data_IF_542302380702
#
_entry.id   IF_542302380702
#
_cell.length_a   1.000
_cell.length_b   1.000
_cell.length_c   1.000
_cell.angle_alpha   90.00
_cell.angle_beta   90.00
_cell.angle_gamma   90.00
#
_symmetry.space_group_name_H-M   'P 1'
#
loop_
_entity.id
_entity.type
_entity.pdbx_description
1 polymer ?
#
# COMPACT_ATOMS: atom_id res chain seq x y z
N UNK A 1 12.59 33.45 -42.61
CA UNK A 1 11.58 32.99 -42.68
C UNK A 1 11.75 32.36 -41.14
N UNK A 2 10.59 32.58 -40.29
CA UNK A 2 10.34 31.89 -38.82
C UNK A 2 9.66 30.55 -39.61
N UNK A 3 9.93 29.30 -38.44
CA UNK A 3 8.61 28.24 -38.23
C UNK A 3 9.66 27.20 -37.41
N UNK A 4 9.93 27.73 -36.40
CA UNK A 4 9.56 26.84 -35.04
C UNK A 4 8.85 25.51 -35.24
N UNK A 5 9.48 24.26 -35.67
CA UNK A 5 8.77 22.81 -35.18
C UNK A 5 8.20 23.01 -34.36
N UNK A 6 7.20 23.37 -34.00
CA UNK A 6 6.69 23.17 -32.54
C UNK A 6 6.58 21.41 -32.16
N UNK A 7 7.22 20.69 -31.49
CA UNK A 7 6.83 19.26 -30.93
C UNK A 7 5.62 19.45 -30.64
N UNK A 8 4.29 19.04 -31.01
CA UNK A 8 3.13 19.27 -30.35
C UNK A 8 3.14 17.49 -29.86
N UNK A 9 3.81 18.09 -28.74
CA UNK A 9 3.53 16.59 -27.81
C UNK A 9 1.76 16.65 -27.41
N UNK A 10 1.41 16.30 -28.24
CA UNK A 10 -0.32 16.03 -27.66
C UNK A 10 0.07 15.13 -26.69
N UNK A 11 -0.54 15.37 -25.14
CA UNK A 11 -0.46 14.55 -24.11
C UNK A 11 -1.92 13.79 -24.46
N UNK A 12 -1.75 12.88 -25.75
CA UNK A 12 -3.01 12.14 -25.71
C UNK A 12 -3.82 11.13 -24.65
N UNK A 13 -4.68 11.57 -23.77
CA UNK A 13 -5.07 11.33 -22.93
C UNK A 13 -5.55 9.39 -23.73
N UNK A 14 -4.18 8.74 -23.51
CA UNK A 14 -4.68 7.51 -23.97
C UNK A 14 -5.94 6.97 -23.21
N UNK A 15 -7.36 6.25 -23.64
CA UNK A 15 -7.70 5.77 -22.98
C UNK A 15 -7.43 4.96 -22.14
N UNK A 16 -7.86 4.87 -20.56
CA UNK A 16 -7.41 4.72 -19.65
C UNK A 16 -7.93 3.04 -19.82
N UNK A 17 -7.37 2.56 -19.68
CA UNK A 17 -7.62 0.33 -20.43
C UNK A 17 -7.44 -0.10 -18.93
N UNK A 18 -7.79 -1.46 -19.60
CA UNK A 18 -8.25 -2.53 -18.48
C UNK A 18 -6.52 -3.25 -18.06
N UNK A 19 -5.04 -2.96 -19.01
CA UNK A 19 -3.98 -2.83 -19.14
C UNK A 19 -3.25 -1.55 -18.53
N UNK A 20 -3.78 -0.51 -18.13
CA UNK A 20 -3.64 0.53 -17.35
C UNK A 20 -3.89 0.23 -15.53
N UNK A 21 -4.83 -0.43 -15.28
CA UNK A 21 -5.65 -0.57 -13.92
C UNK A 21 -4.41 -2.36 -13.54
N UNK A 22 -4.14 -2.95 -14.71
CA UNK A 22 -2.99 -4.17 -14.41
C UNK A 22 -1.63 -4.10 -14.52
N UNK A 23 -0.90 -3.01 -14.74
CA UNK A 23 0.10 -1.87 -14.42
C UNK A 23 0.06 -1.89 -12.79
N UNK A 24 -1.04 -1.34 -12.12
CA UNK A 24 -0.89 -0.98 -10.95
C UNK A 24 -0.79 -2.19 -10.22
N UNK A 25 0.56 -2.35 -9.77
CA UNK A 25 0.71 -3.50 -8.66
C UNK A 25 1.15 -2.70 -7.17
N UNK A 26 1.16 -3.90 -5.95
CA UNK A 26 1.70 -3.19 -5.09
C UNK A 26 3.03 -3.39 -4.69
N UNK A 27 3.77 -2.35 -4.67
CA UNK A 27 5.34 -2.31 -3.99
C UNK A 27 5.75 -3.27 -2.88
N UNK A 28 6.87 -3.53 -2.93
CA UNK A 28 7.61 -4.27 -1.34
C UNK A 28 7.34 -3.75 -0.44
N UNK A 29 7.52 -2.30 -0.31
CA UNK A 29 7.53 -1.68 1.01
C UNK A 29 6.32 -0.65 0.74
N UNK A 30 5.23 -0.96 0.01
CA UNK A 30 4.00 -0.14 0.00
C UNK A 30 2.62 -0.81 0.94
N UNK A 31 2.43 0.27 1.89
CA UNK A 31 1.08 -0.52 2.56
C UNK A 31 -0.07 -0.59 1.83
N UNK A 32 -0.44 -1.17 2.11
CA UNK A 32 -2.09 -1.95 1.34
C UNK A 32 -2.98 -0.93 0.97
N UNK A 33 -3.38 0.34 1.96
CA UNK A 33 -4.10 1.67 2.21
C UNK A 33 -3.24 2.23 0.82
N UNK A 34 -1.85 2.67 0.52
CA UNK A 34 -1.20 3.24 -0.54
C UNK A 34 -1.85 2.60 -2.19
N UNK A 35 -1.41 1.57 -1.70
CA UNK A 35 -1.68 0.81 -3.28
C UNK A 35 -2.96 1.05 -3.69
N UNK A 36 -4.13 0.57 -2.94
CA UNK A 36 -5.62 0.56 -3.25
C UNK A 36 -5.85 2.24 -3.73
N UNK A 37 -5.44 3.64 -2.95
CA UNK A 37 -5.92 5.14 -3.33
C UNK A 37 -5.01 4.71 -4.60
N UNK A 38 -4.00 4.06 -5.02
CA UNK A 38 -3.41 4.46 -6.43
C UNK A 38 -4.73 3.43 -7.08
N UNK A 39 -5.00 2.61 -6.80
CA UNK A 39 -5.93 1.64 -8.39
C UNK A 39 -7.03 2.08 -8.13
N UNK A 40 -7.68 2.54 -6.99
CA UNK A 40 -8.84 3.27 -7.25
C UNK A 40 -8.86 4.73 -7.80
N UNK A 41 -8.00 5.45 -7.58
CA UNK A 41 -7.85 6.53 -8.44
C UNK A 41 -7.55 6.45 -9.91
N UNK A 42 -7.38 5.55 -10.21
CA UNK A 42 -7.05 4.98 -11.84
C UNK A 42 -8.64 4.47 -12.47
N UNK A 43 -9.01 3.47 -11.34
CA UNK A 43 -10.36 2.64 -12.00
C UNK A 43 -11.34 3.19 -11.86
N UNK A 44 -11.49 4.77 -11.36
CA UNK A 44 -12.33 5.79 -11.59
C UNK A 44 -12.67 6.65 -12.88
N UNK A 45 -11.94 6.32 -13.81
CA UNK A 45 -11.44 6.86 -15.10
C UNK A 45 -11.24 5.58 -16.23
N UNK A 46 -11.63 4.57 -15.34
CA UNK A 46 -11.55 3.11 -16.72
C UNK A 46 -13.29 2.27 -16.29
N UNK A 47 -14.13 1.92 -17.53
CA UNK A 47 -15.39 1.38 -17.36
C UNK A 47 -14.68 0.20 -17.43
N UNK A 48 -15.60 -0.38 -16.61
CA UNK A 48 -14.74 -1.74 -16.02
C UNK A 48 -15.98 -2.53 -14.87
N UNK A 49 -16.38 -3.74 -15.07
CA UNK A 49 -17.12 -4.32 -14.50
C UNK A 49 -16.55 -4.85 -12.91
N UNK A 50 -17.21 -5.00 -11.91
CA UNK A 50 -16.87 -5.28 -10.61
C UNK A 50 -15.54 -6.37 -10.45
N UNK A 51 -15.89 -7.51 -11.23
CA UNK A 51 -15.44 -8.65 -11.29
C UNK A 51 -14.03 -8.69 -11.82
N UNK A 52 -13.55 -7.85 -13.34
CA UNK A 52 -13.18 -7.47 -13.26
C UNK A 52 -12.35 -6.42 -12.61
N UNK A 53 -12.54 -5.24 -11.77
CA UNK A 53 -11.90 -5.14 -10.78
C UNK A 53 -11.54 -5.66 -9.53
N UNK A 54 -12.26 -6.65 -9.41
CA UNK A 54 -11.95 -7.70 -8.28
C UNK A 54 -10.95 -8.51 -8.74
N UNK A 55 -11.07 -9.22 -9.96
CA UNK A 55 -9.27 -9.96 -10.61
C UNK A 55 -8.38 -8.89 -10.77
N UNK A 56 -8.80 -7.87 -11.00
CA UNK A 56 -7.75 -6.84 -11.07
C UNK A 56 -6.56 -6.13 -9.78
N UNK A 57 -7.21 -5.88 -8.42
CA UNK A 57 -7.33 -5.48 -7.52
C UNK A 57 -6.21 -6.98 -6.92
N UNK A 58 -6.79 -8.54 -6.67
CA UNK A 58 -6.50 -9.47 -6.52
C UNK A 58 -4.76 -9.70 -6.81
N UNK A 59 -4.85 -9.79 -8.04
CA UNK A 59 -3.57 -10.01 -9.11
C UNK A 59 -2.74 -8.89 -8.48
N UNK A 60 -2.98 -7.51 -8.08
CA UNK A 60 -2.10 -6.19 -8.12
C UNK A 60 -1.52 -6.23 -7.04
N UNK A 61 -1.98 -7.46 -5.76
CA UNK A 61 -1.20 -7.44 -4.40
C UNK A 61 -0.21 -7.87 -4.64
N UNK A 62 0.60 -7.44 -3.53
CA UNK A 62 2.00 -8.32 -3.41
C UNK A 62 2.40 -9.99 -3.27
N UNK A 63 3.00 -10.09 -3.91
CA UNK A 63 2.82 -12.01 -3.60
C UNK A 63 3.73 -12.09 -2.25
N UNK A 64 3.01 -13.19 -2.01
CA UNK A 64 3.18 -13.42 -0.62
C UNK A 64 3.14 -12.62 0.39
N UNK A 65 2.48 -11.02 0.50
CA UNK A 65 2.45 -10.32 1.41
C UNK A 65 0.92 -11.09 2.23
N UNK A 66 0.69 -11.05 3.87
CA UNK A 66 -0.14 -11.39 4.51
C UNK A 66 -2.16 -11.40 4.07
N UNK A 67 -1.88 -10.02 3.38
CA UNK A 67 -3.23 -9.84 2.82
C UNK A 67 -3.95 -10.73 1.83
N UNK A 68 -2.32 -11.10 0.68
CA UNK A 68 -2.87 -11.79 -0.29
C UNK A 68 -2.63 -13.17 -0.34
N UNK A 69 -2.47 -13.66 1.44
CA UNK A 69 -2.65 -15.00 1.40
C UNK A 69 -3.58 -15.13 1.87
N UNK A 70 -4.25 -14.03 2.75
CA UNK A 70 -5.44 -14.36 3.53
C UNK A 70 -6.90 -14.49 2.44
N UNK A 71 -6.35 -13.57 1.51
CA UNK A 71 -7.47 -13.68 0.16
C UNK A 71 -6.90 -14.59 -0.32
N UNK A 72 -6.47 -15.74 -0.86
CA UNK A 72 -6.15 -16.54 -1.38
C UNK A 72 -6.36 -17.95 -0.77
N UNK A 73 -6.94 -17.32 0.74
CA UNK A 73 -7.29 -18.60 1.77
C UNK A 73 -8.60 -18.83 1.60
N UNK A 74 -9.71 -17.76 1.83
CA UNK A 74 -10.85 -17.69 1.59
C UNK A 74 -11.18 -16.66 0.33
N UNK A 75 -12.23 -17.31 -0.61
CA UNK A 75 -12.41 -16.85 -1.68
C UNK A 75 -13.28 -15.69 -1.80
N UNK A 76 -12.94 -14.71 -2.06
CA UNK A 76 -13.84 -13.58 -1.90
C UNK A 76 -14.31 -13.27 -3.16
N UNK A 77 -15.59 -12.90 -3.11
CA UNK A 77 -16.63 -12.93 -4.59
C UNK A 77 -17.13 -11.73 -4.92
N UNK A 78 -17.17 -10.58 -4.00
CA UNK A 78 -17.56 -8.73 -4.26
C UNK A 78 -16.86 -8.59 -3.79
N UNK A 79 -16.35 -7.03 -4.59
CA UNK A 79 -15.80 -6.09 -4.10
C UNK A 79 -15.80 -5.65 -2.86
N UNK A 80 -16.93 -5.56 -2.01
CA UNK A 80 -17.38 -5.35 -0.59
C UNK A 80 -16.70 -6.22 0.04
N UNK A 81 -17.25 -7.37 0.04
CA UNK A 81 -16.15 -8.55 1.01
C UNK A 81 -14.81 -8.21 0.68
N UNK A 82 -13.96 -7.60 -0.23
CA UNK A 82 -12.52 -7.29 -0.50
C UNK A 82 -12.38 -6.58 0.00
N UNK A 83 -13.13 -5.09 0.18
CA UNK A 83 -12.89 -3.86 1.01
C UNK A 83 -13.02 -3.89 2.36
N UNK A 84 -14.06 -4.78 3.15
CA UNK A 84 -14.46 -5.23 4.56
C UNK A 84 -13.17 -5.70 4.39
N UNK A 85 -12.26 -6.57 4.20
CA UNK A 85 -10.99 -7.18 4.53
C UNK A 85 -10.42 -6.68 4.55
N UNK A 86 -10.00 -5.99 3.43
CA UNK A 86 -9.13 -4.70 3.34
C UNK A 86 -8.61 -3.31 4.36
N UNK A 87 -10.14 -2.97 4.98
CA UNK A 87 -10.40 -1.66 6.06
C UNK A 87 -9.86 -2.78 7.44
N UNK A 88 -10.10 -4.00 7.70
CA UNK A 88 -9.56 -4.67 8.94
C UNK A 88 -8.05 -4.73 9.12
N UNK A 89 -7.40 -5.47 7.69
CA UNK A 89 -5.91 -5.44 7.65
C UNK A 89 -5.20 -4.09 7.40
N UNK A 90 -5.63 -2.93 7.01
CA UNK A 90 -4.95 -1.35 7.33
C UNK A 90 -4.83 -1.54 8.50
N UNK A 91 -6.36 -1.28 9.14
CA UNK A 91 -6.60 -1.40 10.58
C UNK A 91 -5.40 -1.69 11.07
N UNK A 92 -4.73 -3.28 11.11
CA UNK A 92 -4.05 -3.96 12.03
C UNK A 92 -2.71 -3.56 11.34
N UNK A 93 -1.90 -3.22 9.87
CA UNK A 93 -0.59 -2.51 9.60
C UNK A 93 -0.36 -1.54 10.32
N UNK A 94 -1.62 -0.53 10.39
CA UNK A 94 -1.11 0.96 10.58
C UNK A 94 -1.37 0.61 12.30
N UNK A 95 -1.60 -0.36 12.90
CA UNK A 95 -1.69 -0.14 14.70
C UNK A 95 -0.13 -1.40 14.91
N UNK A 96 0.28 -1.65 13.93
CA UNK A 96 1.76 -2.22 13.70
C UNK A 96 2.83 -1.60 13.84
N UNK A 97 2.85 -0.58 12.77
CA UNK A 97 3.45 0.09 12.84
C UNK A 97 3.60 1.37 13.82
N UNK A 98 2.51 2.25 14.31
CA UNK A 98 2.39 2.91 15.25
C UNK A 98 3.06 1.97 16.59
N UNK A 99 2.75 0.71 16.99
CA UNK A 99 3.52 -0.32 18.21
C UNK A 99 5.03 -0.17 17.63
N UNK A 100 5.59 -0.34 16.70
CA UNK A 100 7.18 -0.02 16.58
C UNK A 100 7.56 1.07 17.19
N UNK A 101 7.20 2.00 16.31
CA UNK A 101 7.14 3.39 16.57
C UNK A 101 7.27 3.99 17.89
N UNK A 102 6.39 3.01 18.97
CA UNK A 102 6.56 3.44 20.51
C UNK A 102 7.64 2.77 21.08
N UNK A 103 7.83 1.51 20.70
CA UNK A 103 9.00 0.36 21.03
C UNK A 103 10.41 1.39 20.79
N UNK A 104 10.62 1.78 19.79
CA UNK A 104 12.15 2.77 18.99
C UNK A 104 12.17 3.59 20.13
N UNK A 105 10.90 4.48 19.70
CA UNK A 105 11.30 5.88 21.16
C UNK A 105 11.12 5.25 22.81
N UNK A 106 11.17 4.27 23.29
CA UNK A 106 11.04 3.75 24.42
C UNK A 106 12.72 3.28 24.59
N UNK A 107 13.19 2.71 23.65
CA UNK A 107 14.24 2.50 23.55
C UNK A 107 15.70 3.06 23.71
N UNK A 108 15.44 4.50 22.79
CA UNK A 108 16.07 5.78 22.22
C UNK A 108 16.09 6.46 24.15
N UNK A 109 14.62 6.41 24.82
CA UNK A 109 15.47 6.94 25.98
C UNK A 109 15.72 6.14 27.46
N UNK A 110 15.67 5.01 26.55
CA UNK A 110 16.87 4.25 27.94
C UNK A 110 18.19 4.22 27.24
N UNK A 111 18.88 5.19 27.11
CA UNK A 111 20.18 5.71 27.08
C UNK A 111 21.12 5.31 28.20
N UNK A 112 22.52 4.75 28.03
CA UNK A 112 23.48 3.96 28.98
C UNK A 112 23.01 4.35 30.44
N UNK A 113 21.86 4.12 31.08
CA UNK A 113 22.14 4.17 32.53
C UNK A 113 23.54 4.06 33.27
N UNK A 114 23.82 4.89 33.51
CA UNK A 114 25.83 4.97 34.20
C UNK A 114 25.01 4.29 35.64
N UNK A 115 26.28 3.07 35.39
CA UNK A 115 25.85 2.32 36.85
C UNK A 115 26.72 3.10 37.73
N UNK A 116 26.83 4.00 37.97
CA UNK A 116 27.22 4.94 39.13
C UNK A 116 28.03 3.82 40.60
N UNK A 117 28.68 3.22 40.38
CA UNK A 117 29.04 2.26 41.85
C UNK A 117 30.01 3.77 42.75
N UNK A 118 29.30 3.66 43.38
CA UNK A 118 30.27 4.40 44.68
C UNK A 118 29.99 3.21 45.70
N UNK A 119 30.74 2.62 46.64
CA UNK A 119 30.95 2.24 47.57
C UNK A 119 30.89 2.65 48.91
N UNK A 120 30.26 3.17 49.29
CA UNK A 120 30.62 3.60 50.83
C UNK A 120 30.18 2.40 51.90
N UNK A 121 31.43 1.74 52.47
CA UNK A 121 31.56 0.97 53.43
C UNK A 121 32.05 1.60 54.45
N UNK A 122 31.41 1.91 55.35
CA UNK A 122 32.11 2.14 57.15
C UNK A 122 32.52 3.41 57.30
#
# INVERSE_FOLDING_TARGET
CRLFTTHFTASRHQPKTEAALEAIVQREVEPLRTYLERFNKAAVEVKTDDRMKLYLLDRGLRRGSDFAKAVGIEEIKTLDAFFEKAQKYIAYEEKQVAAEVRRQKSQDEAGPSRRGGDKRKE
#
